data_IF_791369199203
#
_entry.id   IF_791369199203
#
_cell.length_a   1.000
_cell.length_b   1.000
_cell.length_c   1.000
_cell.angle_alpha   90.00
_cell.angle_beta   90.00
_cell.angle_gamma   90.00
#
_symmetry.space_group_name_H-M   'P 1'
#
loop_
_entity.id
_entity.type
_entity.pdbx_description
1 polymer ?
#
# COMPACT_ATOMS: atom_id res chain seq x y z
N UNK A 1 13.65 -12.03 31.48
CA UNK A 1 12.01 -12.12 30.97
C UNK A 1 11.43 -11.18 30.21
N UNK A 2 10.91 -11.22 29.15
CA UNK A 2 10.20 -9.85 28.36
C UNK A 2 8.90 -10.91 27.99
N UNK A 3 8.13 -9.79 29.08
CA UNK A 3 6.58 -10.48 29.57
C UNK A 3 6.34 -10.18 27.94
N UNK A 4 5.71 -11.02 27.27
CA UNK A 4 4.36 -11.25 26.13
C UNK A 4 3.49 -9.88 26.28
N UNK A 5 3.42 -8.75 25.56
CA UNK A 5 2.11 -8.52 25.45
C UNK A 5 0.60 -9.41 25.29
N UNK A 6 0.06 -9.21 26.26
CA UNK A 6 -1.48 -9.75 26.45
C UNK A 6 -3.00 -9.32 25.64
N UNK A 7 -2.10 -8.16 25.05
CA UNK A 7 -3.16 -7.70 24.64
C UNK A 7 -2.73 -7.09 22.76
N UNK A 8 -3.75 -7.38 21.66
CA UNK A 8 -3.26 -6.75 20.33
C UNK A 8 -2.73 -5.64 19.85
N UNK A 9 -3.29 -4.25 20.82
CA UNK A 9 -3.08 -2.98 21.05
C UNK A 9 -1.27 -2.92 21.83
N UNK A 10 -0.94 -3.98 22.38
CA UNK A 10 0.37 -4.32 23.24
C UNK A 10 1.40 -4.51 22.07
N UNK A 11 0.69 -6.00 20.77
CA UNK A 11 1.39 -6.30 20.06
C UNK A 11 2.01 -5.29 18.96
N UNK A 12 0.84 -4.78 18.67
CA UNK A 12 0.88 -3.25 17.84
C UNK A 12 1.69 -2.21 18.17
N UNK A 13 1.65 -2.36 19.48
CA UNK A 13 2.63 -1.06 19.71
C UNK A 13 4.22 -1.20 19.91
N UNK A 14 4.73 -2.96 20.23
CA UNK A 14 5.81 -3.26 19.63
C UNK A 14 6.34 -3.87 18.79
N UNK A 15 5.41 -3.46 17.54
CA UNK A 15 5.84 -3.77 16.37
C UNK A 15 6.65 -2.50 15.69
N UNK A 16 6.27 -1.29 16.44
CA UNK A 16 7.36 -0.40 16.19
C UNK A 16 8.73 -0.29 17.65
N UNK A 17 8.56 -0.78 17.57
CA UNK A 17 10.13 -1.33 18.68
C UNK A 17 10.90 -2.00 17.89
N UNK A 18 10.48 -3.05 17.06
CA UNK A 18 11.76 -4.03 16.64
C UNK A 18 12.99 -3.40 15.87
N UNK A 19 14.03 -4.30 15.59
CA UNK A 19 14.91 -3.97 14.79
C UNK A 19 15.00 -3.65 13.57
N UNK A 20 13.92 -4.27 13.07
CA UNK A 20 13.45 -4.11 11.47
C UNK A 20 12.47 -3.37 11.02
N UNK A 21 11.53 -2.60 12.12
CA UNK A 21 11.21 -1.05 11.85
C UNK A 21 12.50 -0.38 11.78
N UNK A 22 13.56 -0.51 12.76
CA UNK A 22 13.80 0.76 12.84
C UNK A 22 14.58 0.96 11.34
N UNK A 23 15.60 -0.47 10.96
CA UNK A 23 15.87 -0.52 9.52
C UNK A 23 15.37 -0.55 8.38
N UNK A 24 13.89 -0.39 8.95
CA UNK A 24 13.23 0.41 7.45
C UNK A 24 12.77 1.54 7.11
N UNK A 25 12.71 1.78 8.52
CA UNK A 25 12.21 3.62 8.87
C UNK A 25 13.94 4.46 8.81
N UNK A 26 15.22 3.64 8.84
CA UNK A 26 16.30 4.31 8.26
C UNK A 26 16.49 4.41 7.10
N UNK A 27 16.34 3.12 6.25
CA UNK A 27 16.59 3.11 5.07
C UNK A 27 15.28 4.07 4.06
N UNK A 28 14.53 3.89 4.91
CA UNK A 28 13.42 5.07 3.70
C UNK A 28 13.78 6.33 4.18
N UNK A 29 14.33 6.97 4.88
CA UNK A 29 14.69 8.26 5.27
C UNK A 29 15.94 8.51 4.82
N UNK A 30 16.59 7.70 4.33
CA UNK A 30 18.15 7.96 4.33
C UNK A 30 18.19 8.15 2.41
N UNK A 31 16.71 7.78 1.46
CA UNK A 31 16.26 7.64 0.48
C UNK A 31 15.47 9.32 -0.11
N UNK A 32 14.56 9.31 1.28
CA UNK A 32 13.66 10.48 0.77
C UNK A 32 14.66 11.86 0.88
N UNK A 33 15.47 11.48 2.28
CA UNK A 33 16.38 12.67 1.78
C UNK A 33 17.40 13.21 1.03
N UNK A 34 17.72 12.21 0.24
CA UNK A 34 18.69 12.29 -1.06
C UNK A 34 17.66 13.07 -1.91
N UNK A 35 16.70 12.45 -2.06
CA UNK A 35 15.97 12.77 -3.24
C UNK A 35 15.25 14.65 -2.38
N UNK A 36 14.88 14.80 -1.66
CA UNK A 36 14.49 16.12 -1.08
C UNK A 36 15.63 17.38 -1.43
N UNK A 37 16.94 16.83 -1.50
CA UNK A 37 18.25 17.51 -1.50
C UNK A 37 18.04 18.14 -3.43
N UNK A 38 17.73 17.36 -4.00
CA UNK A 38 18.13 17.63 -5.77
C UNK A 38 17.00 17.96 -6.52
N UNK A 39 15.93 18.78 -5.92
CA UNK A 39 14.51 18.49 -6.65
C UNK A 39 13.29 18.98 -6.34
N UNK A 40 13.27 20.72 -6.19
CA UNK A 40 12.32 21.51 -5.89
C UNK A 40 11.17 20.77 -7.32
N UNK A 41 9.47 20.43 -6.53
CA UNK A 41 8.81 19.78 -7.92
C UNK A 41 8.10 20.93 -8.51
N UNK A 42 8.76 22.17 -8.89
CA UNK A 42 7.69 22.74 -9.41
C UNK A 42 7.98 23.10 -11.05
N UNK A 43 8.80 22.01 -11.85
CA UNK A 43 8.90 21.86 -13.15
C UNK A 43 9.88 20.67 -13.36
N UNK A 44 8.77 19.59 -14.06
CA UNK A 44 9.59 18.97 -14.53
C UNK A 44 8.58 18.06 -15.78
N UNK A 45 8.95 17.40 -16.63
CA UNK A 45 8.10 16.75 -17.75
C UNK A 45 8.01 14.73 -17.38
N UNK A 46 7.53 14.53 -17.58
CA UNK A 46 6.46 13.15 -16.76
C UNK A 46 7.84 11.86 -17.09
N UNK A 47 8.82 11.96 -17.45
CA UNK A 47 9.71 11.23 -18.30
C UNK A 47 10.71 10.93 -17.50
N UNK A 48 11.25 11.25 -16.34
CA UNK A 48 11.94 11.39 -15.67
C UNK A 48 12.04 10.68 -13.73
N UNK A 49 10.87 10.47 -13.45
CA UNK A 49 10.15 9.87 -12.15
C UNK A 49 10.16 8.70 -12.26
N UNK A 50 9.66 7.96 -13.42
CA UNK A 50 9.72 6.70 -13.42
C UNK A 50 10.85 6.09 -13.08
N UNK A 51 12.53 6.46 -13.51
CA UNK A 51 13.91 6.34 -12.89
C UNK A 51 14.03 5.99 -11.35
N UNK A 52 13.68 7.28 -10.73
CA UNK A 52 13.33 7.02 -9.59
C UNK A 52 12.45 6.53 -8.86
N UNK A 53 11.45 6.20 -8.96
CA UNK A 53 10.62 4.99 -8.25
C UNK A 53 10.87 3.76 -8.75
N UNK A 54 11.75 3.08 -9.40
CA UNK A 54 12.36 2.23 -9.55
C UNK A 54 13.85 2.05 -8.41
N UNK A 55 14.43 2.82 -8.23
CA UNK A 55 15.69 2.68 -7.48
C UNK A 55 15.31 2.12 -5.68
N UNK A 56 13.91 2.92 -5.35
CA UNK A 56 13.50 2.71 -4.28
C UNK A 56 13.09 1.37 -3.61
N UNK A 57 12.21 1.08 -4.50
CA UNK A 57 11.53 -0.61 -4.51
C UNK A 57 12.36 -1.54 -4.67
N UNK A 58 13.24 -1.48 -5.66
CA UNK A 58 14.89 -2.31 -4.93
C UNK A 58 15.58 -2.30 -3.84
N UNK A 59 15.61 -0.98 -3.21
CA UNK A 59 16.57 -0.96 -1.69
C UNK A 59 15.41 -1.22 -0.71
N UNK A 60 14.13 -1.03 -0.77
CA UNK A 60 12.94 -1.93 -0.10
C UNK A 60 12.28 -3.12 -0.04
N UNK A 61 12.51 -3.81 -0.87
CA UNK A 61 11.78 -5.22 -1.46
C UNK A 61 13.36 -6.08 -1.37
N UNK A 62 13.11 -7.38 -0.26
CA UNK A 62 13.46 -8.12 -0.18
C UNK A 62 12.55 -9.33 -0.67
N UNK A 63 13.21 -10.21 -1.58
CA UNK A 63 14.35 -9.98 -2.99
C UNK A 63 14.41 -8.69 -3.38
N UNK A 64 14.94 -8.20 -3.80
CA UNK A 64 15.21 -7.22 -4.99
C UNK A 64 14.62 -7.25 -6.53
N UNK A 65 14.38 -6.60 -6.84
CA UNK A 65 13.90 -7.08 -8.43
C UNK A 65 14.67 -8.08 -9.39
N UNK A 66 15.93 -7.16 -9.12
CA UNK A 66 17.42 -7.80 -10.42
C UNK A 66 17.39 -9.09 -9.63
N UNK A 67 17.59 -9.24 -8.36
CA UNK A 67 17.51 -10.83 -7.62
C UNK A 67 16.53 -11.92 -8.42
N UNK A 68 15.00 -10.89 -7.95
CA UNK A 68 13.94 -11.77 -8.10
C UNK A 68 13.78 -11.91 -9.45
N UNK A 69 13.92 -11.13 -10.81
CA UNK A 69 14.05 -11.27 -11.82
C UNK A 69 15.30 -13.12 -12.84
N UNK A 70 16.09 -12.38 -11.82
CA UNK A 70 17.33 -13.60 -12.15
C UNK A 70 16.76 -14.89 -11.93
N UNK A 71 15.86 -15.33 -10.36
CA UNK A 71 15.23 -16.25 -10.01
C UNK A 71 13.90 -16.60 -10.56
N UNK A 72 13.05 -15.66 -11.00
CA UNK A 72 12.12 -16.14 -12.17
C UNK A 72 12.49 -16.45 -13.57
N UNK A 73 13.65 -16.59 -14.13
CA UNK A 73 14.74 -16.98 -15.71
C UNK A 73 15.11 -18.29 -15.00
N UNK A 74 15.42 -18.37 -13.72
CA UNK A 74 16.42 -19.68 -13.24
C UNK A 74 15.16 -21.06 -13.17
N UNK A 75 14.78 -20.72 -12.32
CA UNK A 75 13.91 -21.60 -11.32
C UNK A 75 12.46 -21.42 -11.79
N UNK A 76 11.63 -21.25 -13.17
CA UNK A 76 10.38 -21.49 -13.71
C UNK A 76 9.38 -21.13 -12.84
N UNK A 77 9.45 -20.05 -12.16
CA UNK A 77 7.99 -19.49 -11.27
C UNK A 77 6.66 -20.26 -12.07
N UNK A 78 5.84 -20.51 -10.92
CA UNK A 78 4.61 -20.33 -11.52
C UNK A 78 3.91 -18.96 -11.74
N UNK A 79 3.13 -19.11 -12.81
CA UNK A 79 2.64 -17.68 -13.08
C UNK A 79 1.89 -17.08 -12.05
N UNK A 80 1.29 -17.37 -11.05
CA UNK A 80 0.80 -16.90 -9.99
C UNK A 80 1.61 -16.23 -9.06
N UNK A 81 2.64 -16.86 -9.02
CA UNK A 81 4.23 -16.61 -8.12
C UNK A 81 4.65 -15.30 -8.24
N UNK A 82 4.71 -14.83 -10.09
CA UNK A 82 5.40 -14.35 -10.54
C UNK A 82 4.18 -12.93 -10.25
N UNK A 83 2.83 -13.03 -10.18
CA UNK A 83 1.75 -11.84 -10.14
C UNK A 83 1.93 -11.45 -8.58
N UNK A 84 2.14 -12.58 -8.00
CA UNK A 84 1.96 -11.80 -6.58
C UNK A 84 3.49 -10.85 -6.20
N UNK A 85 4.57 -11.10 -6.79
CA UNK A 85 5.83 -10.77 -6.58
C UNK A 85 5.46 -9.05 -7.44
N UNK A 86 4.67 -9.25 -8.42
CA UNK A 86 4.60 -7.72 -9.35
C UNK A 86 3.63 -7.06 -8.77
N UNK A 87 2.67 -7.59 -8.03
CA UNK A 87 1.68 -6.76 -7.22
C UNK A 87 2.53 -6.12 -6.03
N UNK A 88 3.25 -6.85 -5.34
CA UNK A 88 3.54 -6.53 -4.48
C UNK A 88 4.62 -5.32 -4.47
N UNK A 89 5.08 -5.25 -5.80
CA UNK A 89 5.96 -4.13 -6.02
C UNK A 89 5.34 -3.26 -6.19
N UNK A 90 4.13 -3.22 -6.79
CA UNK A 90 2.98 -2.07 -7.35
C UNK A 90 2.83 -1.48 -6.12
N UNK A 91 2.76 -2.36 -5.10
CA UNK A 91 2.12 -1.80 -3.67
C UNK A 91 3.48 -0.72 -3.14
N UNK A 92 4.42 -1.30 -2.90
CA UNK A 92 5.63 -0.71 -2.48
C UNK A 92 5.63 0.74 -3.31
N UNK A 93 5.72 0.46 -4.57
CA UNK A 93 5.70 2.49 -5.24
C UNK A 93 4.74 3.07 -4.76
N UNK A 94 3.57 2.64 -4.61
CA UNK A 94 2.13 3.53 -4.27
C UNK A 94 2.95 3.60 -2.34
N UNK A 95 3.14 2.55 -1.69
CA UNK A 95 3.63 3.45 -0.47
C UNK A 95 4.84 4.51 -0.14
N UNK A 96 5.95 3.71 -1.33
CA UNK A 96 6.77 4.79 -1.54
C UNK A 96 6.15 6.88 -1.86
N UNK A 97 5.23 6.29 -2.64
CA UNK A 97 4.58 7.64 -3.08
C UNK A 97 3.76 8.11 -2.13
N UNK A 98 3.32 7.80 -0.99
CA UNK A 98 2.23 8.45 -0.01
C UNK A 98 3.54 8.83 0.78
N UNK A 99 4.76 7.95 1.26
CA UNK A 99 5.41 8.59 1.89
C UNK A 99 6.00 10.41 1.51
N UNK A 100 6.54 10.12 0.26
CA UNK A 100 6.68 11.40 -0.39
C UNK A 100 6.13 12.42 -0.12
N UNK A 101 4.75 12.34 -0.12
CA UNK A 101 2.95 12.75 0.13
C UNK A 101 3.11 13.30 1.55
N UNK A 102 3.66 12.45 2.31
CA UNK A 102 3.34 13.23 3.87
C UNK A 102 4.58 13.97 4.25
N UNK A 103 5.82 13.75 4.07
CA UNK A 103 6.89 14.97 4.17
C UNK A 103 6.30 15.97 3.54
N UNK A 104 5.94 16.11 2.04
CA UNK A 104 5.32 17.68 1.76
C UNK A 104 4.53 17.99 2.51
N UNK A 105 3.42 17.19 3.15
CA UNK A 105 1.86 17.45 3.78
C UNK A 105 2.78 18.75 5.28
N UNK A 106 3.84 17.49 5.88
CA UNK A 106 4.02 18.50 6.73
C UNK A 106 5.33 19.77 6.82
N UNK A 107 5.61 19.48 5.53
CA UNK A 107 6.06 20.85 5.04
C UNK A 107 5.01 21.98 5.05
N UNK A 108 4.22 21.34 4.06
CA UNK A 108 2.96 22.02 3.90
C UNK A 108 2.25 23.24 5.00
N UNK A 109 2.44 22.07 6.25
CA UNK A 109 1.52 22.49 7.29
C UNK A 109 2.40 23.28 8.22
N UNK A 110 3.66 23.34 8.14
CA UNK A 110 4.64 25.08 8.58
C UNK A 110 3.82 26.21 8.35
N UNK A 111 3.63 26.48 7.10
CA UNK A 111 2.38 27.70 6.82
C UNK A 111 1.53 27.73 7.41
N UNK A 112 0.61 26.77 7.99
CA UNK A 112 -0.18 26.56 8.83
C UNK A 112 0.30 27.11 10.46
N UNK A 113 1.41 26.38 10.89
CA UNK A 113 1.79 26.60 11.83
C UNK A 113 2.57 28.23 12.24
N UNK A 114 3.20 28.69 11.25
CA UNK A 114 3.50 30.28 11.15
C UNK A 114 2.07 30.76 11.40
N UNK A 115 1.14 30.94 10.94
CA UNK A 115 -0.20 31.40 10.56
C UNK A 115 -0.20 31.35 12.37
N UNK A 116 -0.37 30.49 12.76
CA UNK A 116 -0.96 30.05 14.53
C UNK A 116 -0.26 30.61 15.53
N UNK A 117 1.18 30.51 14.68
CA UNK A 117 2.13 31.55 15.81
C UNK A 117 1.68 33.11 15.94
N UNK A 118 1.92 33.61 14.69
CA UNK A 118 1.80 34.76 14.42
C UNK A 118 0.57 34.99 14.82
N UNK A 119 -0.54 34.71 14.92
CA UNK A 119 -2.18 34.77 16.02
C UNK A 119 -1.99 34.83 17.49
N UNK A 120 -0.82 34.04 18.07
CA UNK A 120 -0.83 34.34 19.25
C UNK A 120 -0.06 35.35 19.47
N UNK A 121 0.60 36.10 18.97
CA UNK A 121 1.16 37.33 18.98
C UNK A 121 0.38 38.54 19.57
N UNK A 122 0.23 38.86 20.95
CA UNK A 122 -0.43 40.29 21.38
C UNK A 122 0.25 41.39 20.99
N UNK A 123 -0.26 42.07 19.96
CA UNK A 123 0.50 43.86 20.14
C UNK A 123 -0.60 44.92 20.78
N UNK A 124 -0.08 45.34 21.53
CA UNK A 124 -0.88 46.84 22.22
C UNK A 124 -1.42 47.57 21.65
N UNK A 125 -0.69 47.92 19.87
CA UNK A 125 -1.56 49.49 19.01
C UNK A 125 -1.91 48.63 17.54
N UNK A 126 -2.68 49.49 17.61
CA UNK A 126 -3.76 48.98 16.24
C UNK A 126 -3.52 48.89 14.98
N UNK A 127 -2.29 49.78 14.74
CA UNK A 127 -1.06 49.51 13.77
C UNK A 127 -0.66 48.02 13.25
N UNK A 128 -0.58 47.30 14.62
CA UNK A 128 0.33 46.20 14.65
C UNK A 128 -0.38 45.14 14.28
N UNK A 129 -1.85 45.05 14.61
CA UNK A 129 -2.62 44.14 14.75
C UNK A 129 -3.23 44.00 13.36
N UNK A 130 -3.18 45.06 12.51
CA UNK A 130 -3.64 44.61 11.01
C UNK A 130 -2.61 44.15 9.87
N UNK A 131 -1.50 44.71 10.25
CA UNK A 131 0.03 44.37 9.69
C UNK A 131 0.03 42.94 10.07
N UNK A 132 -0.09 42.26 11.41
CA UNK A 132 -0.19 41.03 11.79
C UNK A 132 -1.20 40.09 11.03
N UNK A 133 -2.43 40.31 10.77
CA UNK A 133 -3.76 40.02 9.98
C UNK A 133 -3.15 39.84 8.53
N UNK A 134 -2.50 40.88 7.87
CA UNK A 134 -2.52 40.71 7.07
C UNK A 134 -1.11 39.31 6.71
N UNK A 135 0.10 39.22 7.80
CA UNK A 135 0.82 38.55 7.62
C UNK A 135 0.13 36.73 7.74
N UNK A 136 -0.46 36.92 8.68
CA UNK A 136 -1.69 35.61 9.02
C UNK A 136 -1.92 35.30 7.26
N UNK A 137 -3.34 36.40 6.50
CA UNK A 137 -3.64 35.67 5.57
C UNK A 137 -2.87 35.39 4.46
N UNK A 138 -1.17 36.03 4.77
CA UNK A 138 -0.45 35.76 3.37
C UNK A 138 0.00 33.96 3.72
N UNK A 139 0.24 34.24 4.66
CA UNK A 139 0.48 32.80 4.99
C UNK A 139 -0.71 31.06 4.90
N UNK A 140 -1.98 32.02 5.51
CA UNK A 140 -3.06 31.11 5.00
C UNK A 140 -3.16 31.01 3.17
N UNK A 141 -2.82 32.06 2.86
CA UNK A 141 -3.04 32.05 0.98
C UNK A 141 -2.57 31.01 0.00
N UNK A 142 -1.11 31.26 0.88
CA UNK A 142 0.44 30.18 0.30
C UNK A 142 -0.63 28.86 0.51
N UNK A 143 -0.88 28.80 1.86
CA UNK A 143 -1.20 27.34 2.20
C UNK A 143 -2.30 26.76 1.01
N UNK A 144 -3.15 27.67 1.16
CA UNK A 144 -4.51 27.12 0.51
C UNK A 144 -3.96 26.84 -1.12
N UNK A 145 -3.48 27.78 -1.57
CA UNK A 145 -2.40 28.20 -2.80
C UNK A 145 -1.51 26.52 -3.18
N UNK A 146 -1.16 25.63 -2.42
CA UNK A 146 -0.29 24.12 -2.19
C UNK A 146 -1.39 23.37 -2.78
N UNK A 147 -1.02 22.61 -4.03
CA UNK A 147 -1.84 21.47 -4.12
C UNK A 147 -1.42 20.39 -3.02
N UNK A 148 -2.75 19.38 -2.70
CA UNK A 148 -2.56 18.60 -1.66
C UNK A 148 -1.92 17.56 -2.39
N UNK A 149 -0.39 17.14 -1.38
CA UNK A 149 0.30 15.77 -1.89
C UNK A 149 -0.19 14.78 -2.21
N UNK A 150 -1.25 14.59 -1.73
CA UNK A 150 -2.06 13.26 -2.12
C UNK A 150 -2.85 12.92 -3.24
N UNK A 151 -3.01 13.99 -3.82
CA UNK A 151 -3.23 14.56 -4.96
C UNK A 151 -2.78 13.57 -6.71
N UNK A 152 -1.23 13.74 -6.04
CA UNK A 152 -0.33 13.14 -7.02
C UNK A 152 -0.76 11.41 -7.10
N UNK A 153 -1.17 10.41 -5.91
CA UNK A 153 -1.20 9.39 -6.05
C UNK A 153 -2.82 9.55 -6.71
N UNK A 154 -3.71 10.47 -7.43
CA UNK A 154 -4.86 10.31 -7.94
C UNK A 154 -4.98 10.58 -9.49
N UNK A 155 -3.59 11.11 -10.10
CA UNK A 155 -2.94 11.35 -11.32
C UNK A 155 -2.37 10.69 -12.48
N UNK A 156 -2.76 9.31 -11.95
CA UNK A 156 -2.60 8.96 -13.75
C UNK A 156 -4.07 8.24 -14.42
N UNK A 157 -4.61 9.08 -15.08
CA UNK A 157 -4.84 8.15 -16.52
C UNK A 157 -5.95 9.68 -17.22
N UNK A 158 -6.85 10.48 -16.26
CA UNK A 158 -7.76 11.39 -16.78
C UNK A 158 -8.06 12.56 -16.83
N UNK A 159 -7.58 13.73 -17.66
CA UNK A 159 -7.99 14.87 -17.17
C UNK A 159 -9.48 15.23 -17.51
N UNK A 160 -10.36 15.51 -16.02
CA UNK A 160 -11.65 15.64 -16.19
C UNK A 160 -12.57 15.15 -15.12
N UNK A 161 -12.26 14.10 -14.50
CA UNK A 161 -13.21 13.57 -13.63
C UNK A 161 -12.41 14.24 -11.93
N UNK A 162 -13.92 15.38 -11.43
CA UNK A 162 -13.48 15.82 -10.01
C UNK A 162 -14.12 14.47 -8.76
N UNK A 163 -14.10 13.36 -9.58
CA UNK A 163 -14.63 12.19 -8.51
C UNK A 163 -14.00 11.14 -9.15
N UNK A 164 -12.24 11.18 -8.38
CA UNK A 164 -11.98 9.81 -7.85
C UNK A 164 -10.48 9.85 -7.89
N UNK A 165 -10.42 10.21 -6.47
CA UNK A 165 -8.24 10.88 -6.41
C UNK A 165 -8.02 9.57 -5.89
N UNK A 166 -8.25 8.21 -5.91
CA UNK A 166 -7.72 6.89 -5.73
C UNK A 166 -7.36 6.07 -6.54
N UNK A 167 -7.35 6.56 -7.68
CA UNK A 167 -6.75 5.48 -8.90
C UNK A 167 -5.82 4.57 -8.50
N UNK A 168 -4.54 5.11 -8.72
CA UNK A 168 -3.52 4.27 -8.19
C UNK A 168 -3.58 3.15 -7.09
N UNK A 169 -4.73 3.51 -5.92
CA UNK A 169 -5.06 2.57 -5.06
C UNK A 169 -5.99 1.45 -5.29
N UNK A 170 -6.88 2.24 -6.24
CA UNK A 170 -8.21 1.68 -6.88
C UNK A 170 -7.93 0.76 -7.78
N UNK A 171 -6.62 0.68 -8.34
CA UNK A 171 -6.50 -0.73 -9.63
C UNK A 171 -5.70 -1.35 -8.82
N UNK A 172 -4.85 -0.66 -8.11
CA UNK A 172 -3.84 -1.79 -6.99
C UNK A 172 -4.63 -2.62 -5.98
N UNK A 173 -5.56 -2.57 -5.54
CA UNK A 173 -6.94 -2.94 -4.17
C UNK A 173 -7.21 -4.12 -5.34
N UNK A 174 -7.87 -3.46 -6.53
CA UNK A 174 -8.52 -4.10 -7.39
C UNK A 174 -7.27 -5.61 -8.39
N UNK A 175 -6.41 -5.32 -8.37
CA UNK A 175 -5.46 -6.36 -8.84
C UNK A 175 -5.03 -7.36 -7.58
N UNK A 176 -4.83 -6.59 -5.99
CA UNK A 176 -4.91 -7.43 -4.61
C UNK A 176 -6.24 -8.37 -4.93
N UNK A 177 -7.19 -7.93 -4.87
CA UNK A 177 -8.64 -8.68 -4.97
C UNK A 177 -8.68 -9.42 -5.97
N UNK A 178 -8.04 -9.46 -7.13
CA UNK A 178 -8.19 -10.23 -7.80
C UNK A 178 -7.41 -11.63 -8.01
N UNK A 179 -6.38 -11.21 -7.30
CA UNK A 179 -5.04 -12.19 -7.03
C UNK A 179 -5.79 -13.14 -5.92
N UNK A 180 -6.03 -12.29 -5.27
CA UNK A 180 -7.00 -12.94 -4.06
C UNK A 180 -8.04 -14.13 -4.62
N UNK A 181 -9.00 -13.57 -5.45
CA UNK A 181 -9.66 -14.34 -6.54
C UNK A 181 -9.27 -15.61 -7.00
N UNK A 182 -7.85 -15.41 -7.58
CA UNK A 182 -7.20 -16.32 -8.21
C UNK A 182 -6.84 -17.62 -7.77
N UNK A 183 -6.18 -16.90 -6.46
CA UNK A 183 -5.41 -18.08 -4.81
C UNK A 183 -6.78 -18.77 -4.61
N UNK A 184 -8.11 -18.52 -4.48
CA UNK A 184 -9.06 -19.13 -4.22
C UNK A 184 -9.49 -19.43 -5.10
N UNK A 185 -9.72 -19.43 -6.04
CA UNK A 185 -9.63 -20.20 -7.08
C UNK A 185 -9.15 -21.87 -7.07
N UNK A 186 -7.50 -21.32 -7.38
CA UNK A 186 -6.56 -22.10 -7.42
C UNK A 186 -6.63 -23.01 -6.22
N UNK A 187 -7.07 -22.76 -4.75
CA UNK A 187 -7.21 -23.72 -3.98
C UNK A 187 -8.13 -24.45 -3.52
N UNK A 188 -9.37 -23.89 -4.35
CA UNK A 188 -10.70 -24.62 -4.36
C UNK A 188 -10.89 -25.59 -5.11
N UNK A 189 -10.04 -25.75 -6.42
CA UNK A 189 -10.44 -26.50 -7.38
C UNK A 189 -9.02 -27.47 -7.13
N UNK A 190 -8.23 -27.24 -5.91
CA UNK A 190 -7.38 -28.16 -5.42
C UNK A 190 -8.40 -29.07 -4.06
N UNK A 191 -8.87 -28.35 -3.34
CA UNK A 191 -10.23 -28.87 -2.36
C UNK A 191 -11.10 -30.14 -3.54
N UNK A 192 -11.75 -29.81 -4.66
CA UNK A 192 -12.31 -30.34 -5.28
C UNK A 192 -11.59 -31.72 -6.09
N UNK A 193 -9.99 -31.37 -6.68
CA UNK A 193 -9.69 -32.16 -7.19
C UNK A 193 -9.03 -32.64 -5.82
N UNK A 194 -8.35 -32.77 -5.58
CA UNK A 194 -8.27 -33.60 -4.22
C UNK A 194 -9.38 -34.77 -3.56
N UNK A 195 -10.41 -34.38 -4.02
CA UNK A 195 -11.91 -35.66 -4.09
C UNK A 195 -11.90 -36.20 -5.54
N UNK A 196 -11.43 -35.58 -6.28
CA UNK A 196 -11.92 -36.04 -7.64
C UNK A 196 -10.67 -36.49 -8.59
N UNK A 197 -9.48 -36.20 -8.27
CA UNK A 197 -8.01 -36.39 -9.39
C UNK A 197 -7.48 -37.86 -8.83
N UNK A 198 -7.62 -38.99 -8.99
CA UNK A 198 -7.72 -40.32 -9.20
C UNK A 198 -7.56 -40.83 -10.72
N UNK A 199 -7.51 -39.99 -11.87
CA UNK A 199 -7.19 -39.76 -13.21
C UNK A 199 -7.10 -38.72 -14.10
N UNK A 200 -6.37 -38.94 -15.14
CA UNK A 200 -5.46 -38.10 -16.03
C UNK A 200 -4.34 -37.02 -15.76
N UNK A 201 -3.48 -37.70 -15.17
CA UNK A 201 -1.92 -37.19 -16.09
C UNK A 201 -2.10 -37.98 -17.29
N UNK A 202 -2.09 -37.44 -18.26
CA UNK A 202 -1.83 -37.61 -19.68
C UNK A 202 -2.37 -37.51 -20.88
N UNK A 203 -1.74 -35.91 -21.93
CA UNK A 203 -2.04 -35.83 -22.99
C UNK A 203 -3.17 -35.38 -23.40
N UNK A 204 -3.04 -33.69 -23.87
CA UNK A 204 -3.53 -32.95 -24.79
C UNK A 204 -4.62 -33.85 -25.86
N UNK A 205 -6.27 -33.58 -25.86
CA UNK A 205 -6.22 -32.67 -27.46
C UNK A 205 -8.19 -32.45 -26.97
N UNK A 206 -7.88 -32.02 -27.67
CA UNK A 206 -9.48 -31.03 -27.81
C UNK A 206 -10.34 -31.83 -28.72
N UNK A 207 -11.27 -32.26 -28.41
CA UNK A 207 -12.59 -31.98 -28.90
C UNK A 207 -14.23 -32.33 -28.63
N UNK A 208 -15.20 -32.17 -28.56
CA UNK A 208 -16.16 -32.03 -28.70
C UNK A 208 -17.05 -32.77 -27.21
N UNK A 209 -17.59 -32.15 -26.22
CA UNK A 209 -19.09 -32.59 -25.53
C UNK A 209 -20.19 -32.25 -26.28
N UNK A 210 -20.43 -33.64 -26.89
CA UNK A 210 -21.65 -34.19 -27.27
C UNK A 210 -22.48 -35.36 -26.75
N UNK A 211 -23.74 -34.93 -25.69
CA UNK A 211 -24.15 -35.83 -25.06
C UNK A 211 -24.87 -36.83 -25.65
N UNK A 212 -25.52 -37.98 -25.20
CA UNK A 212 -26.73 -38.23 -25.47
C UNK A 212 -26.08 -40.10 -26.43
N UNK A 213 -26.59 -41.49 -26.10
CA UNK A 213 -27.57 -41.95 -25.14
C UNK A 213 -27.27 -43.75 -24.66
N UNK A 214 -28.15 -43.60 -23.41
CA UNK A 214 -28.23 -45.39 -22.82
C UNK A 214 -28.11 -46.29 -24.45
N UNK A 215 -27.09 -47.55 -23.81
CA UNK A 215 -28.19 -48.69 -24.08
C UNK A 215 -27.01 -49.65 -22.61
N UNK A 216 -27.54 -50.73 -22.66
CA UNK A 216 -27.11 -51.90 -21.14
C UNK A 216 -26.17 -52.56 -21.62
N UNK A 217 -25.82 -53.62 -20.86
CA UNK A 217 -24.55 -54.71 -21.28
C UNK A 217 -23.66 -54.85 -19.76
N UNK A 218 -24.68 -56.19 -19.50
CA UNK A 218 -23.74 -56.82 -18.26
C UNK A 218 -22.28 -57.11 -18.55
N UNK A 219 -21.56 -57.52 -17.80
CA UNK A 219 -20.31 -58.51 -17.97
C UNK A 219 -20.09 -58.25 -15.94
N UNK A 220 -19.97 -59.39 -15.78
CA UNK A 220 -19.45 -60.11 -14.52
C UNK A 220 -18.08 -60.17 -14.70
N UNK A 221 -17.29 -59.85 -13.69
CA UNK A 221 -15.81 -60.35 -13.83
C UNK A 221 -14.92 -59.91 -12.23
N UNK A 222 -14.54 -61.31 -11.94
CA UNK A 222 -13.85 -61.58 -10.65
C UNK A 222 -12.90 -61.50 -11.44
N UNK A 223 -11.85 -60.32 -10.45
CA UNK A 223 -10.00 -59.74 -10.31
C UNK A 223 -9.88 -59.43 -9.21
N UNK A 224 -8.91 -60.41 -8.98
CA UNK A 224 -8.02 -60.41 -7.87
C UNK A 224 -7.46 -59.51 -6.87
N UNK A 225 -7.26 -59.67 -5.95
CA UNK A 225 -6.45 -58.64 -5.15
C UNK A 225 -4.96 -59.30 -4.90
N UNK A 226 -4.23 -58.26 -5.46
CA UNK A 226 -2.21 -58.58 -5.57
C UNK A 226 -1.91 -56.98 -5.13
N UNK A 227 -1.11 -57.18 -4.09
CA UNK A 227 -0.43 -56.00 -3.93
C UNK A 227 -0.26 -54.93 -3.62
N UNK A 228 -0.38 -54.59 -2.27
CA UNK A 228 0.65 -53.71 -1.39
C UNK A 228 2.03 -53.13 -1.52
N UNK A 229 2.17 -52.19 -2.69
CA UNK A 229 3.26 -52.41 -3.02
C UNK A 229 4.16 -50.79 -2.18
N UNK A 230 4.22 -50.99 -0.58
CA UNK A 230 5.07 -49.36 -0.24
C UNK A 230 5.69 -48.75 -1.09
N UNK A 231 5.61 -48.22 -1.78
CA UNK A 231 6.24 -46.95 -2.88
C UNK A 231 6.84 -46.14 -1.25
N UNK A 232 8.16 -45.87 -1.84
CA UNK A 232 8.79 -44.81 -0.69
C UNK A 232 8.01 -43.27 -1.01
N UNK A 233 7.20 -42.80 0.13
CA UNK A 233 6.98 -41.54 -0.13
C UNK A 233 8.00 -40.29 -0.18
N UNK A 234 8.05 -40.08 -1.72
CA UNK A 234 9.04 -39.28 -2.79
C UNK A 234 7.51 -38.19 -2.32
N UNK A 235 7.39 -36.92 -1.40
CA UNK A 235 6.99 -35.94 -1.76
C UNK A 235 6.22 -35.25 -2.82
N UNK A 236 5.41 -35.89 -3.63
CA UNK A 236 5.61 -35.19 -4.97
C UNK A 236 5.24 -34.30 -5.42
N UNK A 237 6.02 -33.42 -6.46
CA UNK A 237 5.78 -31.88 -6.94
C UNK A 237 4.59 -31.05 -6.73
N UNK A 238 3.84 -32.51 -6.36
CA UNK A 238 2.30 -31.61 -6.45
C UNK A 238 2.02 -30.94 -4.90
N UNK A 239 2.77 -31.33 -3.76
CA UNK A 239 2.67 -31.05 -2.72
C UNK A 239 3.65 -29.68 -2.21
N UNK A 240 4.89 -29.60 -3.10
CA UNK A 240 5.92 -28.70 -3.74
C UNK A 240 4.78 -27.22 -3.30
N UNK A 241 4.33 -27.86 -4.61
CA UNK A 241 3.74 -26.49 -5.83
C UNK A 241 2.47 -25.96 -4.93
N UNK A 242 1.80 -26.91 -3.66
CA UNK A 242 0.59 -26.74 -2.88
C UNK A 242 1.12 -25.61 -1.46
N UNK A 243 2.32 -25.92 -0.82
CA UNK A 243 3.09 -25.32 -0.13
C UNK A 243 3.29 -23.91 -0.66
N UNK A 244 3.85 -23.43 -2.02
CA UNK A 244 4.14 -22.73 -2.12
C UNK A 244 2.68 -21.62 -2.77
N UNK A 245 1.63 -21.67 -3.14
CA UNK A 245 0.63 -21.57 -2.89
C UNK A 245 -0.46 -21.06 -1.66
N UNK A 246 -0.28 -22.02 -1.24
CA UNK A 246 -0.88 -21.64 0.52
C UNK A 246 0.11 -20.46 1.03
N UNK A 247 1.39 -20.21 1.11
CA UNK A 247 2.54 -19.36 1.41
C UNK A 247 2.29 -17.89 0.70
N UNK A 248 2.08 -17.89 -0.52
CA UNK A 248 1.58 -17.37 -1.50
C UNK A 248 0.03 -16.32 -1.28
N UNK A 249 -0.97 -17.34 -0.68
CA UNK A 249 -2.36 -17.10 -0.91
C UNK A 249 -2.39 -15.96 0.81
N UNK A 250 -1.40 -16.55 1.88
CA UNK A 250 -1.03 -15.39 3.00
C UNK A 250 -0.87 -14.15 2.61
N UNK A 251 0.19 -14.32 1.86
CA UNK A 251 1.06 -13.12 1.61
C UNK A 251 0.32 -12.28 0.71
N UNK A 252 -0.68 -12.71 -0.52
CA UNK A 252 -1.77 -11.82 -1.26
C UNK A 252 -3.02 -11.30 -0.48
N UNK A 253 -3.22 -12.65 1.08
CA UNK A 253 -4.18 -11.93 1.93
C UNK A 253 -3.74 -10.88 2.76
N UNK A 254 -2.50 -11.15 3.37
CA UNK A 254 -1.89 -9.65 4.17
C UNK A 254 -1.92 -8.51 3.37
N UNK A 255 -1.63 -8.85 2.35
CA UNK A 255 -1.34 -7.28 1.29
C UNK A 255 -2.48 -6.66 0.88
N UNK A 256 -3.53 -7.47 0.80
CA UNK A 256 -4.70 -6.80 0.21
C UNK A 256 -5.39 -5.92 1.47
N UNK A 257 -5.42 -6.95 2.94
CA UNK A 257 -5.73 -6.02 4.17
C UNK A 257 -4.56 -5.21 4.32
N UNK A 258 -3.59 -4.86 4.33
CA UNK A 258 -2.53 -3.66 4.75
C UNK A 258 -3.31 -2.69 3.73
N UNK A 259 -3.36 -2.22 2.29
CA UNK A 259 -3.05 -1.52 1.19
C UNK A 259 -4.92 -1.31 1.44
N UNK A 260 -5.62 -1.85 1.93
CA UNK A 260 -7.71 -1.63 2.25
C UNK A 260 -7.08 -0.83 3.64
N UNK A 261 -6.25 -0.90 4.34
CA UNK A 261 -6.05 -0.05 5.59
C UNK A 261 -5.17 1.24 5.30
N UNK A 262 -4.61 1.52 4.40
CA UNK A 262 -3.41 2.33 3.99
C UNK A 262 -4.25 3.50 2.75
N UNK A 263 -5.20 2.81 2.25
CA UNK A 263 -5.82 3.51 1.39
C UNK A 263 -7.03 4.27 2.15
N UNK A 264 -7.40 3.49 2.78
CA UNK A 264 -8.76 3.93 3.97
C UNK A 264 -8.08 5.32 4.53
N UNK A 265 -7.03 5.18 5.41
CA UNK A 265 -6.25 6.28 6.30
C UNK A 265 -6.04 7.44 5.20
N UNK A 266 -5.27 6.89 4.05
CA UNK A 266 -4.75 7.95 3.02
C UNK A 266 -5.77 9.09 2.37
N UNK A 267 -7.19 8.23 2.42
CA UNK A 267 -8.36 9.01 1.51
C UNK A 267 -8.63 9.74 2.56
N UNK A 268 -8.61 9.67 4.22
CA UNK A 268 -9.43 10.53 5.31
C UNK A 268 -8.62 11.87 5.24
N UNK A 269 -6.93 11.19 5.15
CA UNK A 269 -6.34 12.37 5.31
C UNK A 269 -6.51 13.34 4.22
N UNK A 270 -6.39 13.23 2.68
CA UNK A 270 -6.78 13.31 1.28
C UNK A 270 -7.83 14.79 1.89
N UNK A 271 -9.39 13.94 2.31
CA UNK A 271 -10.02 14.96 2.38
C UNK A 271 -10.25 16.16 3.63
N UNK A 272 -9.23 15.70 4.37
CA UNK A 272 -9.03 16.98 5.56
C UNK A 272 -7.93 17.87 5.53
N UNK A 273 -7.00 17.26 4.70
CA UNK A 273 -6.11 18.55 3.98
C UNK A 273 -7.06 19.41 2.78
N UNK A 274 -7.77 18.74 1.92
CA UNK A 274 -8.63 19.85 1.61
C UNK A 274 -9.44 20.78 2.01
N UNK A 275 -9.67 19.88 3.09
CA UNK A 275 -10.95 20.76 3.81
C UNK A 275 -10.24 22.12 4.94
N UNK A 276 -8.88 21.93 5.25
CA UNK A 276 -8.00 22.73 5.58
C UNK A 276 -7.60 23.89 4.67
N UNK A 277 -7.43 23.26 3.23
CA UNK A 277 -7.29 24.72 2.15
C UNK A 277 -8.36 25.53 2.05
N UNK A 278 -9.71 24.54 2.56
CA UNK A 278 -10.89 25.58 1.71
C UNK A 278 -11.04 26.66 3.26
N UNK A 279 -10.79 25.73 4.01
CA UNK A 279 -10.88 26.99 5.28
C UNK A 279 -9.46 28.22 5.41
N UNK A 280 -8.53 27.94 4.91
CA UNK A 280 -7.77 28.57 4.95
C UNK A 280 -8.23 29.77 3.79
N UNK A 281 -8.58 29.73 2.83
CA UNK A 281 -9.28 30.10 1.49
C UNK A 281 -10.40 31.03 2.28
N UNK A 282 -11.64 30.78 3.04
CA UNK A 282 -12.21 31.11 3.32
C UNK A 282 -12.32 32.19 4.66
N UNK A 283 -11.33 32.11 5.05
CA UNK A 283 -10.69 33.18 6.08
C UNK A 283 -9.93 34.00 5.21
N UNK A 284 -9.28 34.23 4.49
CA UNK A 284 -8.52 34.80 3.52
C UNK A 284 -9.46 35.70 3.02
N UNK A 285 -10.84 35.10 2.16
CA UNK A 285 -11.55 36.02 1.84
C UNK A 285 -12.21 36.80 2.92
N UNK A 286 -12.92 35.96 3.49
CA UNK A 286 -13.14 36.99 4.59
C UNK A 286 -12.50 38.03 5.38
N UNK A 287 -11.53 37.90 5.68
CA UNK A 287 -10.37 39.49 5.67
C UNK A 287 -10.44 40.54 4.84
N UNK A 288 -10.05 40.05 3.19
CA UNK A 288 -10.62 40.91 2.78
C UNK A 288 -12.14 41.59 2.39
N UNK A 289 -13.03 41.06 2.95
CA UNK A 289 -14.38 41.63 3.06
C UNK A 289 -14.47 42.40 3.78
N UNK A 290 -14.31 42.15 5.15
CA UNK A 290 -14.82 42.68 6.57
C UNK A 290 -13.75 43.01 7.49
N UNK A 291 -12.39 42.65 7.26
CA UNK A 291 -11.45 43.91 7.95
C UNK A 291 -10.80 42.99 9.31
N UNK A 292 -11.41 42.39 10.05
CA UNK A 292 -11.85 41.58 11.21
C UNK A 292 -11.59 40.14 11.60
N UNK A 293 -11.51 40.03 12.53
CA UNK A 293 -11.22 38.47 13.51
C UNK A 293 -10.99 37.31 12.80
N UNK A 294 -9.91 37.74 11.65
CA UNK A 294 -8.66 36.81 11.42
C UNK A 294 -8.16 35.82 12.61
N UNK A 295 -7.25 36.65 13.59
CA UNK A 295 -6.57 36.10 14.51
C UNK A 295 -7.58 35.13 15.35
N UNK A 296 -8.83 35.52 15.77
CA UNK A 296 -9.57 34.74 16.58
C UNK A 296 -9.92 33.39 15.79
N UNK A 297 -10.32 33.98 14.94
CA UNK A 297 -10.60 32.25 13.94
C UNK A 297 -9.20 31.34 13.87
N UNK A 298 -8.18 31.99 13.70
CA UNK A 298 -7.01 31.45 13.52
C UNK A 298 -6.55 30.46 14.16
N UNK A 299 -6.63 31.03 15.58
CA UNK A 299 -6.37 30.53 17.12
C UNK A 299 -7.41 29.09 17.55
N UNK A 300 -8.33 29.66 17.29
CA UNK A 300 -9.36 28.89 17.69
C UNK A 300 -9.36 27.35 16.61
N UNK A 301 -9.55 27.88 15.59
CA UNK A 301 -10.08 26.44 14.63
C UNK A 301 -8.37 25.76 13.75
N UNK A 302 -7.80 26.44 14.08
CA UNK A 302 -5.90 25.58 13.42
C UNK A 302 -5.32 25.07 14.51
N UNK A 303 -4.94 25.93 15.60
CA UNK A 303 -4.24 25.38 16.49
C UNK A 303 -4.92 23.87 17.10
N UNK A 304 -5.89 23.75 17.63
CA UNK A 304 -6.45 22.93 17.75
C UNK A 304 -6.70 21.44 16.54
N UNK A 305 -7.06 21.56 15.79
CA UNK A 305 -7.26 21.08 14.65
C UNK A 305 -6.21 20.16 13.84
N UNK A 306 -4.58 21.15 13.97
CA UNK A 306 -3.19 20.51 13.63
C UNK A 306 -2.28 19.77 14.23
N UNK A 307 -2.80 19.87 15.77
CA UNK A 307 -1.89 18.67 16.45
C UNK A 307 -2.83 17.12 16.16
N UNK A 308 -4.13 17.28 16.29
CA UNK A 308 -4.80 16.19 15.65
C UNK A 308 -4.62 15.47 14.27
N UNK A 309 -4.29 16.49 13.26
CA UNK A 309 -4.04 16.04 11.89
C UNK A 309 -2.51 15.67 11.61
N UNK A 310 -1.90 16.16 12.25
CA UNK A 310 -0.20 15.39 12.44
C UNK A 310 0.33 14.10 12.83
N UNK A 311 -1.06 14.25 14.07
CA UNK A 311 -1.03 12.59 14.94
C UNK A 311 -1.63 11.86 13.73
N UNK A 312 -2.84 11.95 13.00
CA UNK A 312 -3.03 11.22 11.97
C UNK A 312 -2.12 10.76 10.91
N UNK A 313 -1.18 11.70 10.67
CA UNK A 313 -0.27 11.90 9.26
C UNK A 313 0.74 11.15 10.02
N UNK A 314 0.92 11.00 11.17
CA UNK A 314 1.92 9.89 11.78
C UNK A 314 1.52 8.48 11.87
N UNK A 315 0.11 8.51 12.38
CA UNK A 315 -0.47 7.07 11.56
C UNK A 315 -0.97 6.60 10.60
N UNK A 316 -0.87 7.44 9.85
CA UNK A 316 -0.66 6.96 8.41
C UNK A 316 0.85 6.60 8.12
N UNK A 317 1.94 7.21 8.22
CA UNK A 317 3.33 6.88 8.40
C UNK A 317 4.02 5.41 8.68
N UNK A 318 3.14 5.02 10.20
CA UNK A 318 3.27 3.75 11.14
C UNK A 318 2.68 2.85 9.95
N UNK A 319 1.63 2.62 9.50
CA UNK A 319 1.04 1.88 8.56
C UNK A 319 1.51 1.38 7.59
N UNK A 320 2.06 2.65 6.79
CA UNK A 320 3.06 2.24 6.06
C UNK A 320 4.11 1.62 6.23
N UNK A 321 4.46 1.85 6.99
CA UNK A 321 6.49 1.32 7.59
C UNK A 321 6.26 -0.26 7.84
N UNK A 322 4.69 -0.39 8.54
CA UNK A 322 4.48 -1.68 8.79
C UNK A 322 4.11 -2.79 7.32
N UNK A 323 3.00 -2.21 6.99
CA UNK A 323 2.89 -2.45 5.14
C UNK A 323 4.10 -3.00 4.32
N UNK A 324 5.21 -2.35 4.46
CA UNK A 324 6.46 -2.58 4.02
C UNK A 324 6.98 -3.82 4.52
N UNK A 325 7.10 -4.06 5.75
CA UNK A 325 8.04 -4.96 6.65
C UNK A 325 6.78 -6.63 6.66
N UNK A 326 5.89 -6.20 6.30
CA UNK A 326 4.74 -7.27 5.89
C UNK A 326 4.77 -8.08 4.49
N UNK A 327 4.82 -7.08 3.89
CA UNK A 327 5.53 -7.51 2.02
C UNK A 327 6.93 -8.23 2.22
N UNK A 328 7.73 -7.56 2.72
CA UNK A 328 9.23 -8.28 2.74
C UNK A 328 9.29 -9.70 3.48
N UNK A 329 8.87 -9.68 4.58
CA UNK A 329 8.35 -10.71 4.92
C UNK A 329 7.51 -11.89 4.20
N UNK A 330 6.53 -11.71 4.01
CA UNK A 330 5.68 -12.49 3.12
C UNK A 330 6.79 -13.14 1.67
N UNK A 331 7.23 -11.93 1.32
CA UNK A 331 8.08 -12.07 -0.29
C UNK A 331 9.24 -13.35 0.38
N UNK A 332 9.79 -13.10 1.60
CA UNK A 332 10.78 -14.21 1.99
C UNK A 332 10.53 -15.21 1.90
N UNK A 333 9.15 -15.20 2.69
CA UNK A 333 8.58 -16.73 3.26
C UNK A 333 8.09 -17.31 1.75
N UNK A 334 7.51 -17.31 0.32
CA UNK A 334 7.21 -17.14 -0.88
C UNK A 334 8.56 -17.87 -1.27
N UNK A 335 9.67 -17.14 -1.04
CA UNK A 335 11.33 -18.04 -1.95
C UNK A 335 11.82 -18.75 -1.05
N UNK A 336 11.38 -18.45 0.14
CA UNK A 336 12.06 -19.57 1.17
C UNK A 336 10.97 -20.93 0.78
N UNK A 337 9.85 -21.03 0.60
CA UNK A 337 9.02 -22.16 0.35
C UNK A 337 9.90 -22.69 -1.53
N UNK A 338 9.99 -21.74 -2.17
CA UNK A 338 10.46 -21.69 -3.39
C UNK A 338 11.63 -22.98 -3.30
N UNK A 339 12.42 -22.25 -2.25
CA UNK A 339 14.28 -22.90 -2.82
C UNK A 339 14.21 -24.09 -1.97
N UNK A 340 12.84 -24.37 -0.62
CA UNK A 340 13.07 -25.57 -0.51
C UNK A 340 11.57 -26.91 -0.97
N UNK A 341 11.09 -26.59 -1.60
CA UNK A 341 10.29 -27.25 -3.00
C UNK A 341 11.23 -28.04 -3.64
#
# INVERSE_FOLDING_TARGET
MSSKPSSVNGEYTQAFRTKSYAEMYAKVQSHIGRTSTGRSLSSLPPSTDAQSMGYLSDSLLEPGQETLANMIKTLNFHGLLVDYFQVSSDACDVCELLLRGIYQIRTNYQRIRRATELAKLVFEDASHADEQSRLICQELSAFASLTNPLFAIAVVQFPGMHDNHMVLFHELTSKCKQMRRRMKLARACKRVGGIGLMVSSAVISATALVLASCSAGMCIGKGKSIGSTSYPEKSSSTQAVCAQLDVTAKGVYILTNDMDSVSTLAGRLHNEVEHGRSRARMVVRNYAKTGNMVREVVNEFFDAHNARFLERVEELEKHIYLCLLTVNRSRGLVVEEILTS
#
